data_IF_722517056781
#
_entry.id   IF_722517056781
#
_cell.length_a   1.000
_cell.length_b   1.000
_cell.length_c   1.000
_cell.angle_alpha   90.00
_cell.angle_beta   90.00
_cell.angle_gamma   90.00
#
_symmetry.space_group_name_H-M   'P 1'
#
loop_
_entity.id
_entity.type
_entity.pdbx_description
1 polymer ?
#
# COMPACT_ATOMS: atom_id res chain seq x y z
N UNK A 1 -7.76 6.48 -1.13
CA UNK A 1 -6.64 6.98 0.28
C UNK A 1 -5.24 6.26 0.31
N UNK A 2 -4.35 7.12 0.34
CA UNK A 2 -3.00 6.72 0.72
C UNK A 2 -2.17 5.71 1.26
N UNK A 3 -1.39 4.50 0.80
CA UNK A 3 -1.10 4.00 1.61
C UNK A 3 -0.63 4.06 2.89
N UNK A 4 0.13 5.51 3.19
CA UNK A 4 1.25 5.83 4.47
C UNK A 4 -0.09 6.55 5.78
N UNK A 5 -1.35 6.95 5.02
CA UNK A 5 -2.67 6.92 5.96
C UNK A 5 -2.46 5.94 6.50
N UNK A 6 -2.96 4.49 5.44
CA UNK A 6 -3.45 3.39 6.08
C UNK A 6 -2.30 2.92 6.96
N UNK A 7 -1.14 2.87 6.87
CA UNK A 7 -0.33 2.29 7.92
C UNK A 7 -0.14 2.69 9.43
N UNK A 8 -0.40 4.31 9.10
CA UNK A 8 -0.41 4.74 10.54
C UNK A 8 -1.68 4.48 10.80
N UNK A 9 -3.35 4.40 10.37
CA UNK A 9 -4.64 3.85 11.22
C UNK A 9 -4.23 1.94 11.81
N UNK A 10 -3.63 1.57 10.53
CA UNK A 10 -3.42 0.54 11.04
C UNK A 10 -2.45 0.16 12.52
N UNK A 11 -1.33 1.10 12.72
CA UNK A 11 -0.68 1.10 13.79
C UNK A 11 -1.21 1.78 15.16
N UNK A 12 -2.59 2.72 14.79
CA UNK A 12 -3.49 3.21 15.77
C UNK A 12 -2.46 4.50 16.21
N UNK A 13 -1.56 5.34 15.06
CA UNK A 13 -0.96 6.40 15.48
C UNK A 13 -1.44 7.76 14.75
N UNK A 14 -1.51 8.99 15.57
CA UNK A 14 -1.63 10.43 15.20
C UNK A 14 -0.80 10.62 14.34
N UNK A 15 -0.69 11.47 13.40
CA UNK A 15 -0.23 11.77 12.58
C UNK A 15 0.82 12.78 13.24
N UNK A 16 0.60 13.47 14.20
CA UNK A 16 1.69 13.61 15.30
C UNK A 16 2.86 12.83 15.92
N UNK A 17 2.41 12.06 15.91
CA UNK A 17 3.47 10.79 16.54
C UNK A 17 4.20 10.17 15.57
N UNK A 18 3.69 10.11 14.26
CA UNK A 18 4.69 9.64 12.95
C UNK A 18 5.64 10.98 12.89
N UNK A 19 5.39 11.88 13.01
CA UNK A 19 5.82 13.28 12.53
C UNK A 19 7.14 13.82 13.77
N UNK A 20 7.10 13.26 15.16
CA UNK A 20 8.19 13.12 16.13
C UNK A 20 8.55 11.79 15.93
N UNK A 21 8.26 11.08 15.48
CA UNK A 21 9.16 9.57 14.93
C UNK A 21 10.38 10.21 13.87
N UNK A 22 9.63 11.30 12.78
CA UNK A 22 10.20 11.07 11.69
C UNK A 22 11.12 12.54 11.56
N UNK A 23 11.18 12.77 12.91
CA UNK A 23 11.94 14.62 12.88
C UNK A 23 11.00 15.13 11.97
N UNK A 24 10.15 15.57 11.71
CA UNK A 24 9.55 16.34 10.56
C UNK A 24 7.87 16.93 11.29
N UNK A 25 7.82 18.30 10.52
CA UNK A 25 6.34 18.55 11.11
C UNK A 25 5.13 18.04 10.58
N UNK A 26 3.90 18.23 11.73
CA UNK A 26 2.53 17.12 11.57
C UNK A 26 2.16 17.60 10.12
N UNK A 27 2.45 19.06 9.95
CA UNK A 27 2.16 19.19 8.41
C UNK A 27 2.62 18.67 7.22
N UNK A 28 4.45 18.25 7.36
CA UNK A 28 4.74 17.48 6.32
C UNK A 28 4.12 16.16 6.26
N UNK A 29 3.48 15.52 7.28
CA UNK A 29 2.90 13.64 7.21
C UNK A 29 1.65 13.89 6.65
N UNK A 30 0.91 15.12 6.88
CA UNK A 30 -0.40 15.28 6.19
C UNK A 30 0.02 15.70 4.69
N UNK A 31 1.34 16.16 4.40
CA UNK A 31 0.98 16.60 2.86
C UNK A 31 1.30 15.00 2.34
N UNK A 32 2.19 14.02 2.85
CA UNK A 32 2.91 12.55 2.52
C UNK A 32 1.30 12.12 2.73
N UNK A 33 0.37 12.25 2.93
CA UNK A 33 -0.66 11.63 3.31
C UNK A 33 -1.81 11.90 1.86
N UNK A 34 -1.47 12.94 1.32
CA UNK A 34 -2.33 13.11 0.78
C UNK A 34 -1.95 13.70 -1.01
N UNK A 35 -0.90 12.44 -1.17
CA UNK A 35 -0.27 12.42 -2.04
C UNK A 35 0.22 13.54 -2.81
N UNK A 36 0.76 14.43 -2.87
CA UNK A 36 1.02 15.95 -3.44
C UNK A 36 1.99 16.29 -2.91
N UNK A 37 3.23 15.38 -2.47
CA UNK A 37 4.27 15.72 -1.77
C UNK A 37 5.63 14.76 -2.17
N UNK A 38 6.68 14.83 -2.82
CA UNK A 38 7.49 14.56 -2.91
C UNK A 38 8.26 14.30 -1.34
N UNK A 39 8.41 12.80 -1.08
CA UNK A 39 9.39 12.17 -0.22
C UNK A 39 10.52 11.88 -0.19
N UNK A 40 11.17 12.63 0.31
CA UNK A 40 12.84 12.01 -0.18
C UNK A 40 13.40 10.70 0.49
N UNK A 41 14.34 10.01 -0.11
CA UNK A 41 14.45 8.61 -0.53
C UNK A 41 14.45 8.31 1.24
N UNK A 42 15.09 9.18 2.04
CA UNK A 42 15.97 9.05 3.55
C UNK A 42 14.70 9.24 4.31
N UNK A 43 13.81 9.87 3.85
CA UNK A 43 12.72 10.08 5.11
C UNK A 43 11.47 8.71 4.27
N UNK A 44 11.78 8.03 3.46
CA UNK A 44 10.80 6.72 2.67
C UNK A 44 11.45 5.73 3.60
N UNK A 45 12.76 5.93 3.49
CA UNK A 45 13.17 4.55 4.23
C UNK A 45 12.86 4.61 5.92
N UNK A 46 13.19 5.64 6.48
CA UNK A 46 12.79 5.75 8.09
C UNK A 46 11.36 5.24 8.13
N UNK A 47 10.58 6.00 7.33
CA UNK A 47 8.84 5.24 7.48
C UNK A 47 8.38 3.84 7.01
N UNK A 48 9.45 3.55 6.39
CA UNK A 48 9.43 1.62 5.52
C UNK A 48 9.65 1.16 7.04
N UNK A 49 10.81 1.74 8.11
CA UNK A 49 11.14 1.03 9.69
C UNK A 49 10.08 1.67 10.22
N UNK A 50 9.49 2.60 10.59
CA UNK A 50 8.68 2.97 11.56
C UNK A 50 7.46 2.08 11.16
N UNK A 51 6.61 1.82 10.06
CA UNK A 51 5.79 0.84 10.26
C UNK A 51 6.00 -0.51 9.94
N UNK A 52 7.41 -0.61 9.41
CA UNK A 52 8.09 -2.20 9.41
C UNK A 52 7.29 -2.77 8.28
N UNK A 53 7.41 -2.47 6.84
CA UNK A 53 7.07 -2.67 5.35
C UNK A 53 8.50 -2.18 4.65
N UNK A 54 8.32 -3.03 3.60
CA UNK A 54 9.22 -2.65 2.53
C UNK A 54 8.90 -1.64 1.79
N UNK A 55 9.39 -0.48 1.05
CA UNK A 55 9.67 0.65 0.01
C UNK A 55 8.41 0.16 -0.77
N UNK A 56 8.79 -0.87 -1.24
CA UNK A 56 7.47 -1.06 -2.31
C UNK A 56 6.08 -1.40 -1.58
N UNK A 57 5.94 -1.93 -0.92
CA UNK A 57 4.97 -2.16 -0.14
C UNK A 57 4.04 -0.83 0.19
N UNK A 58 4.80 0.35 0.45
CA UNK A 58 4.55 1.62 0.95
C UNK A 58 4.36 2.04 -0.39
N UNK A 59 5.10 2.59 -1.03
CA UNK A 59 4.41 3.64 -2.45
C UNK A 59 4.14 2.63 -3.74
N UNK A 60 4.03 1.50 -3.51
CA UNK A 60 3.69 0.30 -5.18
C UNK A 60 2.12 1.06 -5.29
N UNK A 61 1.73 1.88 -6.17
CA UNK A 61 0.65 2.69 -6.92
C UNK A 61 0.25 1.38 -7.89
N UNK A 62 -1.08 0.18 -7.31
CA UNK A 62 -1.63 -0.56 -8.06
C UNK A 62 -0.75 -1.68 -8.99
N UNK A 63 -0.43 -2.55 -8.37
CA UNK A 63 -0.54 -3.77 -8.61
C UNK A 63 -1.53 -4.60 -7.51
N UNK A 64 -3.01 -4.60 -7.66
CA UNK A 64 -3.06 -5.59 -6.20
C UNK A 64 -2.53 -6.90 -6.05
N UNK A 65 -2.52 -7.28 -4.87
CA UNK A 65 -1.63 -8.81 -4.48
C UNK A 65 -2.06 -9.77 -5.56
N UNK A 66 -3.40 -9.48 -5.73
CA UNK A 66 -3.90 -10.62 -6.83
C UNK A 66 -3.22 -10.36 -8.30
N UNK A 67 -3.04 -8.86 -8.58
CA UNK A 67 -2.55 -8.61 -9.99
C UNK A 67 -1.00 -9.15 -10.42
N UNK A 68 -0.27 -9.01 -9.66
CA UNK A 68 0.99 -9.83 -8.70
C UNK A 68 1.24 -11.09 -8.67
N UNK A 69 0.33 -11.55 -8.18
CA UNK A 69 0.26 -13.32 -7.79
C UNK A 69 -0.51 -13.31 -9.39
N UNK A 70 -1.18 -12.96 -9.91
CA UNK A 70 -1.57 -13.04 -11.16
C UNK A 70 -0.54 -13.28 -12.18
N UNK A 71 0.39 -12.12 -12.58
CA UNK A 71 1.21 -12.57 -13.29
C UNK A 71 2.23 -13.36 -13.31
N UNK A 72 2.33 -13.90 -11.81
CA UNK A 72 3.42 -14.95 -11.48
C UNK A 72 2.88 -16.38 -12.06
N UNK A 73 1.99 -16.84 -12.63
CA UNK A 73 1.19 -17.96 -12.88
C UNK A 73 1.58 -18.20 -13.93
N UNK A 74 0.98 -19.51 -14.38
CA UNK A 74 1.41 -19.89 -16.22
C UNK A 74 0.17 -19.48 -16.63
N UNK A 75 0.04 -19.87 -18.00
CA UNK A 75 -0.73 -19.84 -18.85
C UNK A 75 -2.13 -20.51 -18.41
N UNK A 76 -1.93 -21.98 -18.06
CA UNK A 76 -2.89 -22.87 -17.50
C UNK A 76 -3.67 -22.69 -16.54
N UNK A 77 -2.94 -22.06 -15.16
CA UNK A 77 -3.43 -21.70 -13.70
C UNK A 77 -4.06 -20.63 -14.21
N UNK A 78 -3.69 -19.61 -15.10
CA UNK A 78 -4.44 -18.20 -15.44
C UNK A 78 -6.05 -18.36 -15.60
N UNK A 79 -5.63 -19.68 -16.42
CA UNK A 79 -7.48 -19.70 -17.23
C UNK A 79 -8.50 -20.66 -16.32
N UNK A 80 -7.20 -21.76 -15.01
CA UNK A 80 -8.56 -22.03 -14.24
C UNK A 80 -8.84 -20.87 -13.01
N UNK A 81 -8.04 -20.44 -13.10
CA UNK A 81 -8.91 -18.58 -12.00
C UNK A 81 -9.83 -17.59 -12.40
N UNK A 82 -9.88 -17.67 -14.13
CA UNK A 82 -10.87 -17.21 -15.40
C UNK A 82 -12.25 -17.73 -14.77
N UNK A 83 -12.19 -19.23 -15.32
CA UNK A 83 -13.36 -19.64 -14.75
C UNK A 83 -13.92 -20.23 -13.73
N UNK A 84 -12.97 -20.14 -12.68
CA UNK A 84 -13.81 -19.76 -11.66
C UNK A 84 -14.36 -18.14 -11.26
N UNK A 85 -13.85 -17.59 -11.54
CA UNK A 85 -14.15 -16.00 -11.60
C UNK A 85 -15.55 -15.66 -12.46
N UNK A 86 -15.88 -16.39 -13.48
CA UNK A 86 -17.25 -16.89 -14.33
C UNK A 86 -17.93 -17.92 -13.51
N UNK A 87 -17.54 -18.88 -13.13
CA UNK A 87 -18.51 -19.40 -12.27
C UNK A 87 -19.04 -18.92 -10.95
N UNK A 88 -18.38 -18.00 -10.13
CA UNK A 88 -19.10 -16.93 -8.95
C UNK A 88 -20.08 -15.75 -9.89
N UNK A 89 -19.58 -15.12 -10.65
CA UNK A 89 -20.02 -13.76 -11.53
C UNK A 89 -21.56 -14.70 -11.25
N UNK A 90 -21.64 -15.91 -12.01
CA UNK A 90 -23.24 -16.49 -12.66
C UNK A 90 -23.99 -16.80 -10.83
N UNK A 91 -23.33 -17.22 -10.54
CA UNK A 91 -23.96 -17.55 -8.80
C UNK A 91 -24.31 -16.38 -8.14
N UNK A 92 -24.11 -15.15 -8.33
CA UNK A 92 -24.83 -14.06 -7.56
C UNK A 92 -26.15 -13.34 -8.19
N UNK A 93 -27.01 -13.74 -9.81
CA UNK A 93 -27.09 -13.43 -10.53
C UNK A 93 -28.57 -14.64 -9.87
#
# INVERSE_FOLDING_TARGET
>A
MNKIKQLRILKDKQQKEIADLLNVTPRQIQRYEKSNAAISVEKALQLSEIFNVSLDYMFNKSDSEAQTLFSCLDDDDKQLIIDVMKSLSKKQK
#
